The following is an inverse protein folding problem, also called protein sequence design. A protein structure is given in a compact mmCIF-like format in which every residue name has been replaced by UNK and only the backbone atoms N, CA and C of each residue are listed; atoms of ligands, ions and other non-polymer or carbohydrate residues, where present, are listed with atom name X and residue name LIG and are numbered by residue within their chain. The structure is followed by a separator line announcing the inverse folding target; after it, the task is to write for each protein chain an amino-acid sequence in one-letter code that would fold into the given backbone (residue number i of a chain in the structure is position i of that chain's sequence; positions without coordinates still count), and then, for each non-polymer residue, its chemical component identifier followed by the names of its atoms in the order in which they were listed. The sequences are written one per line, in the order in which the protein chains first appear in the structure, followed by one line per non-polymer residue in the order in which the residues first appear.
data_IF_113220352699
#
_entry.id   IF_113220352699
#
_cell.length_a   1.000
_cell.length_b   1.000
_cell.length_c   1.000
_cell.angle_alpha   90.00
_cell.angle_beta   90.00
_cell.angle_gamma   90.00
#
_symmetry.space_group_name_H-M   'P 1'
#
loop_
_entity.id
_entity.type
_entity.pdbx_description
1 polymer ?
#
# COMPACT_ATOMS: atom_id res chain seq x y z
N UNK A 1 1.30 4.45 6.94
CA UNK A 1 1.17 4.15 6.25
C UNK A 1 -0.46 5.35 5.78
N UNK A 2 -0.43 6.12 4.88
CA UNK A 2 -1.27 6.87 4.15
C UNK A 2 -2.36 5.97 3.23
N UNK A 3 -3.70 5.84 2.97
CA UNK A 3 -4.03 6.03 2.07
C UNK A 3 -5.44 6.76 1.32
N UNK A 4 -4.62 6.42 -0.03
CA UNK A 4 -5.46 7.00 -0.93
C UNK A 4 -6.54 6.54 -1.26
N UNK A 5 -7.61 6.71 -1.63
CA UNK A 5 -9.22 6.66 -1.68
C UNK A 5 -10.08 7.14 -2.62
N UNK A 6 -9.82 6.69 -4.22
CA UNK A 6 -10.79 7.61 -4.88
C UNK A 6 -11.89 7.05 -5.43
N UNK A 7 -12.93 7.57 -5.28
CA UNK A 7 -14.24 7.03 -5.89
C UNK A 7 -14.71 8.83 -6.85
N UNK A 8 -14.72 8.26 -7.75
CA UNK A 8 -15.26 9.26 -8.99
C UNK A 8 -16.54 10.50 -8.59
N UNK A 9 -16.78 9.80 -7.47
CA UNK A 9 -18.04 10.94 -6.75
C UNK A 9 -17.28 10.69 -5.21
N UNK A 10 -17.50 12.30 -4.60
CA UNK A 10 -17.22 12.39 -3.35
C UNK A 10 -15.73 11.78 -2.59
N UNK A 11 -14.57 12.65 -2.66
CA UNK A 11 -12.91 13.30 -1.62
C UNK A 11 -13.73 13.02 -0.75
N UNK A 12 -13.45 12.21 0.09
CA UNK A 12 -13.53 12.11 1.76
C UNK A 12 -11.88 11.75 1.99
N UNK A 13 -11.24 12.88 2.85
CA UNK A 13 -9.96 12.28 3.56
C UNK A 13 -10.80 11.88 5.26
N UNK A 14 -9.75 10.45 5.33
CA UNK A 14 -9.38 9.81 6.54
C UNK A 14 -8.12 9.90 6.79
N UNK A 15 -8.36 10.47 8.62
CA UNK A 15 -6.91 10.79 9.16
C UNK A 15 -7.21 9.90 10.34
N UNK A 16 -6.41 8.62 10.15
CA UNK A 16 -6.99 7.37 10.94
C UNK A 16 -6.04 6.38 10.89
N UNK A 17 -5.81 5.27 11.51
CA UNK A 17 -4.70 4.28 11.84
C UNK A 17 -5.33 3.28 10.12
N UNK A 18 -4.54 2.73 9.62
CA UNK A 18 -4.49 2.43 8.11
C UNK A 18 -6.00 0.97 8.19
N UNK A 19 -5.52 0.46 8.91
CA UNK A 19 -6.47 -1.12 9.39
C UNK A 19 -7.76 -0.51 9.65
N UNK A 20 -7.88 0.57 10.26
CA UNK A 20 -9.54 1.20 11.19
C UNK A 20 -10.25 1.67 9.75
N UNK A 21 -9.25 2.47 8.64
CA UNK A 21 -9.98 2.79 7.62
C UNK A 21 -10.52 2.00 6.95
N UNK A 22 -9.70 0.90 6.56
CA UNK A 22 -10.16 -0.29 5.73
C UNK A 22 -11.20 -1.11 5.68
N UNK A 23 -11.56 -1.38 7.49
CA UNK A 23 -12.74 -1.80 8.01
C UNK A 23 -13.90 -0.95 8.34
N UNK A 24 -13.83 0.09 7.61
CA UNK A 24 -15.04 1.16 7.80
C UNK A 24 -15.60 1.03 6.39
N UNK A 25 -14.70 0.71 5.36
CA UNK A 25 -15.19 1.31 3.87
C UNK A 25 -15.49 0.11 3.54
N UNK A 26 -17.01 0.25 2.48
CA UNK A 26 -17.23 -0.72 1.94
C UNK A 26 -17.29 -1.49 1.00
N UNK A 27 -16.89 -2.80 1.00
CA UNK A 27 -16.22 -4.23 -0.01
C UNK A 27 -16.60 -3.42 -1.49
N UNK A 28 -15.71 -3.83 -2.17
CA UNK A 28 -15.91 -3.91 -3.55
C UNK A 28 -15.90 -2.06 -4.22
N UNK A 29 -15.58 -1.28 -3.20
CA UNK A 29 -16.61 -0.05 -3.24
C UNK A 29 -14.99 1.29 -3.88
N UNK A 30 -14.02 0.63 -4.06
CA UNK A 30 -13.04 1.65 -3.73
C UNK A 30 -12.14 1.42 -5.46
N UNK A 31 -11.68 2.05 -6.18
CA UNK A 31 -11.63 2.10 -7.46
C UNK A 31 -10.03 2.09 -7.53
N UNK A 32 -9.49 2.66 -6.99
CA UNK A 32 -7.47 2.94 -6.76
C UNK A 32 -7.25 3.14 -5.42
N UNK A 33 -6.61 2.24 -5.44
CA UNK A 33 -5.73 2.18 -3.52
C UNK A 33 -4.34 2.75 -3.81
N UNK A 34 -3.48 3.38 -3.33
CA UNK A 34 -1.79 3.85 -3.06
C UNK A 34 -1.75 3.77 -1.79
N UNK A 35 -0.92 2.87 -1.43
CA UNK A 35 -0.01 2.57 0.03
C UNK A 35 1.47 3.03 -0.25
N UNK A 36 1.57 3.64 1.11
CA UNK A 36 3.40 3.80 1.08
C UNK A 36 3.25 3.77 2.42
N UNK A 37 4.12 2.07 2.45
CA UNK A 37 4.51 0.97 3.82
C UNK A 37 5.52 1.58 4.38
N UNK A 38 5.85 1.85 5.45
CA UNK A 38 7.21 1.45 5.75
C UNK A 38 8.29 0.32 5.57
N UNK A 39 9.37 0.84 5.08
CA UNK A 39 10.17 -0.16 3.98
C UNK A 39 11.51 -0.85 5.14
N UNK A 40 11.15 -0.79 6.34
CA UNK A 40 11.51 -1.33 7.32
C UNK A 40 13.28 -1.25 6.68
N UNK A 41 13.90 -0.14 6.51
CA UNK A 41 15.45 0.51 7.19
C UNK A 41 15.77 0.63 7.96
N UNK A 42 14.98 -0.01 8.96
CA UNK A 42 15.70 0.14 10.66
C UNK A 42 15.89 1.83 10.31
N UNK A 43 15.81 2.56 10.29
CA UNK A 43 15.97 4.18 9.92
C UNK A 43 15.33 5.07 11.19
N UNK A 44 16.19 6.08 12.02
CA UNK A 44 15.13 7.01 12.62
C UNK A 44 14.74 8.03 12.08
N UNK A 45 15.11 8.10 10.79
CA UNK A 45 14.54 9.63 9.74
C UNK A 45 12.67 9.52 9.13
N UNK A 46 12.29 9.00 9.74
CA UNK A 46 10.80 8.89 9.31
C UNK A 46 9.63 9.19 11.04
N UNK A 47 8.95 10.00 10.08
CA UNK A 47 7.46 9.88 11.28
C UNK A 47 7.03 9.02 11.56
N UNK A 48 7.05 7.84 11.41
CA UNK A 48 6.27 6.40 11.35
C UNK A 48 7.58 5.51 12.05
N UNK A 49 7.15 4.22 13.01
CA UNK A 49 8.07 3.56 13.07
C UNK A 49 8.19 2.75 12.15
N UNK A 50 9.65 2.63 11.20
CA UNK A 50 9.82 1.74 10.20
C UNK A 50 10.28 0.70 10.90
N UNK A 51 10.62 0.34 12.27
CA UNK A 51 11.48 -1.44 12.35
C UNK A 51 10.19 -2.09 13.28
N UNK A 52 9.60 -3.38 11.77
CA UNK A 52 9.05 -3.90 12.58
C UNK A 52 9.38 -5.45 12.61
N UNK A 53 8.76 -6.26 13.51
CA UNK A 53 9.71 -7.49 14.00
C UNK A 53 8.95 -8.60 13.16
N UNK A 54 7.87 -8.18 12.89
CA UNK A 54 6.87 -9.23 12.35
C UNK A 54 6.40 -8.35 10.75
N UNK A 55 6.85 -7.92 10.35
CA UNK A 55 6.81 -6.52 8.81
C UNK A 55 5.98 -7.29 7.88
N UNK A 56 6.15 -9.40 7.42
CA UNK A 56 5.44 -9.90 7.08
C UNK A 56 4.20 -9.88 7.08
N UNK A 57 3.97 -9.93 8.25
CA UNK A 57 2.68 -10.46 8.56
C UNK A 57 1.61 -9.27 8.81
N UNK A 58 2.62 -7.68 9.24
CA UNK A 58 1.65 -6.43 9.49
C UNK A 58 1.33 -6.18 7.70
N UNK A 59 2.17 -6.40 7.09
CA UNK A 59 1.86 -6.08 5.83
C UNK A 59 0.58 -6.92 4.95
N UNK A 60 1.06 -7.88 5.24
CA UNK A 60 -0.19 -9.10 4.52
C UNK A 60 -1.63 -8.70 5.33
N UNK A 61 -1.98 -8.19 6.86
CA UNK A 61 -3.05 -7.76 7.27
C UNK A 61 -3.80 -6.89 5.96
N UNK A 62 -2.70 -5.82 6.19
CA UNK A 62 -3.35 -4.53 5.69
C UNK A 62 -3.32 -4.55 4.04
N UNK A 63 -2.68 -5.97 2.97
CA UNK A 63 -3.19 -6.22 2.14
C UNK A 63 -4.45 -7.33 1.64
N UNK A 64 -4.85 -8.07 3.01
CA UNK A 64 -5.94 -8.58 2.94
C UNK A 64 -7.66 -7.16 2.65
N UNK A 65 -6.91 -6.62 3.48
CA UNK A 65 -8.32 -5.79 3.75
C UNK A 65 -8.61 -4.95 2.35
N UNK A 66 -7.41 -4.18 1.68
CA UNK A 66 -6.91 -3.55 0.92
C UNK A 66 -7.75 -4.17 -0.26
N UNK A 67 -7.55 -5.74 -0.48
CA UNK A 67 -7.97 -5.89 -1.81
C UNK A 67 -9.54 -6.32 -1.13
N UNK A 68 -10.19 -6.65 0.25
CA UNK A 68 -11.51 -6.71 0.22
C UNK A 68 -12.48 -5.40 0.43
N UNK A 69 -11.81 -4.09 0.32
CA UNK A 69 -12.38 -2.82 -0.66
C UNK A 69 -12.32 -2.61 -1.79
N UNK A 70 -11.21 -3.13 -2.99
CA UNK A 70 -11.15 -2.76 -4.08
C UNK A 70 -12.01 -3.32 -4.99
N UNK A 71 -12.57 -2.72 -5.53
CA UNK A 71 -13.43 -3.15 -6.64
C UNK A 71 -12.56 -4.51 -7.88
N UNK A 72 -13.24 -5.19 -8.47
CA UNK A 72 -12.54 -6.05 -9.40
C UNK A 72 -12.07 -5.75 -10.10
N UNK A 73 -12.36 -4.76 -10.84
CA UNK A 73 -11.63 -3.73 -11.92
C UNK A 73 -10.78 -2.77 -11.18
N UNK A 74 -10.37 -2.67 -9.72
CA UNK A 74 -9.73 -1.83 -9.34
C UNK A 74 -8.14 -2.54 -9.40
N UNK A 75 -7.41 -1.24 -8.67
CA UNK A 75 -5.49 -1.83 -8.82
C UNK A 75 -5.19 -1.01 -7.64
N UNK A 76 -4.00 -1.70 -7.51
CA UNK A 76 -3.35 -0.89 -5.99
C UNK A 76 -1.79 -0.99 -6.34
N UNK A 77 -1.42 0.32 -5.76
CA UNK A 77 -0.12 0.59 -6.40
C UNK A 77 0.46 0.85 -4.69
N UNK A 78 1.75 0.06 -4.47
CA UNK A 78 1.98 -0.29 -3.24
C UNK A 78 3.86 0.34 -3.66
N UNK A 79 4.05 1.65 -3.28
CA UNK A 79 5.77 2.01 -3.09
C UNK A 79 6.38 1.41 -2.01
N UNK A 80 7.86 0.86 -2.72
CA UNK A 80 8.48 -0.34 -2.13
C UNK A 80 10.14 0.25 -2.29
N UNK A 81 10.83 0.17 -1.25
CA UNK A 81 12.61 0.30 -1.45
C UNK A 81 12.94 -1.12 -1.88
N UNK A 82 14.32 -1.41 -2.32
CA UNK A 82 14.58 -2.69 -2.89
C UNK A 82 14.88 -4.00 -1.46
N UNK A 83 14.24 -3.17 0.22
CA UNK A 83 15.17 -3.98 1.10
C UNK A 83 13.47 -5.19 1.42
N UNK A 84 12.72 -4.67 0.79
CA UNK A 84 11.61 -5.36 1.10
C UNK A 84 10.60 -6.02 0.14
N UNK A 85 10.91 -5.45 -1.46
CA UNK A 85 10.03 -5.91 -2.38
C UNK A 85 9.79 -6.99 -2.83
N UNK A 86 10.58 -7.97 -2.86
CA UNK A 86 10.73 -9.30 -3.42
C UNK A 86 9.54 -10.11 -2.31
N UNK A 87 9.55 -9.68 -0.93
CA UNK A 87 8.79 -10.20 0.35
C UNK A 87 7.43 -9.80 -0.26
N UNK A 88 7.06 -9.33 0.22
CA UNK A 88 6.14 -8.06 -0.42
C UNK A 88 5.23 -8.64 -1.51
N UNK A 89 6.24 -9.02 -2.93
CA UNK A 89 5.76 -8.74 -3.73
C UNK A 89 4.96 -10.52 -4.24
N UNK A 90 6.06 -11.31 -3.01
CA UNK A 90 5.12 -12.50 -3.15
C UNK A 90 3.78 -12.54 -2.61
N UNK A 91 3.74 -12.12 -1.09
CA UNK A 91 2.54 -12.28 -0.51
C UNK A 91 1.38 -10.87 -0.84
N UNK A 92 1.68 -10.22 -2.01
CA UNK A 92 0.70 -9.68 -2.85
C UNK A 92 0.48 -10.69 -3.59
N UNK A 93 1.27 -11.40 -4.45
CA UNK A 93 0.67 -12.45 -5.58
C UNK A 93 -0.46 -13.43 -4.77
N UNK A 94 0.47 -14.10 -3.37
CA UNK A 94 -0.63 -14.84 -2.82
C UNK A 94 -1.84 -14.24 -2.45
N UNK A 95 -2.30 -12.63 -2.23
CA UNK A 95 -3.42 -11.97 -1.92
C UNK A 95 -4.43 -11.58 -3.33
N UNK A 96 -3.50 -11.09 -4.34
CA UNK A 96 -4.50 -10.75 -5.52
C UNK A 96 -4.02 -11.82 -6.72
N UNK A 97 -3.39 -12.48 -6.17
CA UNK A 97 -3.04 -13.48 -7.80
C UNK A 97 -1.93 -13.39 -8.98
N UNK A 98 -1.38 -14.25 -9.14
CA UNK A 98 0.23 -13.62 -9.94
C UNK A 98 -0.18 -12.88 -11.38
N UNK A 99 -1.54 -13.37 -11.97
CA UNK A 99 -2.02 -13.14 -13.06
C UNK A 99 -2.63 -11.66 -13.01
N UNK A 100 -2.34 -11.06 -12.01
CA UNK A 100 -3.41 -9.52 -11.65
C UNK A 100 -2.31 -8.70 -11.50
N UNK A 101 -0.67 -9.34 -11.89
CA UNK A 101 -0.12 -8.27 -11.65
C UNK A 101 0.16 -7.76 -12.86
N UNK A 102 -0.04 -6.15 -12.88
CA UNK A 102 0.32 -5.18 -13.89
C UNK A 102 1.94 -4.99 -14.31
N UNK A 103 2.50 -4.76 -13.25
CA UNK A 103 3.73 -4.71 -13.72
C UNK A 103 4.85 -3.22 -12.52
N UNK A 104 5.84 -3.01 -12.61
CA UNK A 104 6.75 -2.58 -11.94
C UNK A 104 7.01 -1.28 -11.92
N UNK A 105 7.33 -0.03 -11.59
CA UNK A 105 7.22 1.20 -11.88
C UNK A 105 8.77 1.53 -10.78
N UNK A 106 9.87 1.97 -11.67
CA UNK A 106 10.81 2.33 -10.86
C UNK A 106 10.88 3.74 -10.99
N UNK A 107 11.71 4.28 -9.82
CA UNK A 107 10.87 5.51 -9.62
C UNK A 107 13.04 6.26 -9.82
N UNK A 108 13.42 7.11 -9.94
CA UNK A 108 14.92 7.56 -9.63
C UNK A 108 14.61 8.48 -8.89
N UNK A 109 15.04 8.18 -7.75
CA UNK A 109 15.37 8.98 -6.48
C UNK A 109 16.55 9.57 -6.52
N UNK A 110 17.03 9.73 -7.03
CA UNK A 110 18.72 10.38 -7.06
C UNK A 110 18.73 12.09 -7.73
N UNK A 111 17.83 12.15 -7.53
CA UNK A 111 17.91 13.84 -8.07
C UNK A 111 16.72 14.82 -6.91
N UNK A 112 17.23 15.97 -6.69
CA UNK A 112 16.23 17.28 -5.38
C UNK A 112 15.00 17.20 -6.05
N UNK A 113 14.47 16.28 -7.13
CA UNK A 113 12.31 16.81 -6.65
C UNK A 113 12.30 15.45 -6.39
N UNK A 114 11.21 16.35 -5.47
CA UNK A 114 9.95 15.43 -4.43
C UNK A 114 9.58 14.69 -5.66
N UNK A 115 9.60 13.58 -5.09
CA UNK A 115 8.84 12.22 -5.75
C UNK A 115 7.61 12.57 -5.32
N UNK A 116 6.36 12.87 -5.80
CA UNK A 116 4.88 13.19 -5.45
C UNK A 116 4.18 11.40 -6.48
N UNK A 117 4.22 10.65 -5.41
CA UNK A 117 3.00 9.60 -5.95
C UNK A 117 2.33 9.62 -4.79
#
# INVERSE_FOLDING_TARGET
MAVFLGKIILHKVFIMEALECLKRIEKESIQTIYIDPPYNTKSSNFEYEDDHADYEKWIEEHLILAKAVLKQSGCIFISMDDNKMAEVKIIANEIFGTRNFLGTLTLNTSTLLMSMF
#
